data_IF_447294787139
#
_entry.id   IF_447294787139
#
_cell.length_a   1.000
_cell.length_b   1.000
_cell.length_c   1.000
_cell.angle_alpha   90.00
_cell.angle_beta   90.00
_cell.angle_gamma   90.00
#
_symmetry.space_group_name_H-M   'P 1'
#
loop_
_entity.id
_entity.type
_entity.pdbx_description
1 polymer ?
#
# COMPACT_ATOMS: atom_id res chain seq x y z
N UNK A 1 15.55 41.27 -17.66
CA UNK A 1 14.51 40.49 -18.38
C UNK A 1 15.44 40.54 -19.71
N UNK A 2 16.17 39.70 -20.07
CA UNK A 2 16.88 39.35 -21.12
C UNK A 2 17.48 38.56 -21.00
N UNK A 3 17.54 37.37 -20.21
CA UNK A 3 18.75 36.12 -20.68
C UNK A 3 18.35 34.74 -20.21
N UNK A 4 16.75 34.51 -20.19
CA UNK A 4 16.14 33.75 -19.89
C UNK A 4 15.65 32.65 -20.71
N UNK A 5 15.76 33.18 -22.39
CA UNK A 5 15.18 32.37 -23.72
C UNK A 5 16.32 31.62 -24.53
N UNK A 6 17.64 31.55 -23.99
CA UNK A 6 18.88 30.83 -24.50
C UNK A 6 18.68 29.02 -24.30
N UNK A 7 17.47 28.64 -23.58
CA UNK A 7 17.28 27.15 -23.36
C UNK A 7 16.83 27.07 -25.09
N UNK A 8 17.06 26.24 -26.16
CA UNK A 8 18.21 24.98 -26.07
C UNK A 8 18.70 24.70 -27.56
N UNK A 9 19.23 25.64 -27.93
CA UNK A 9 20.08 25.87 -29.33
C UNK A 9 21.05 24.28 -29.66
N UNK A 10 21.44 23.94 -28.64
CA UNK A 10 22.48 22.75 -29.13
C UNK A 10 21.59 21.44 -28.75
N UNK A 11 21.04 21.22 -27.91
CA UNK A 11 20.05 19.89 -27.87
C UNK A 11 19.32 20.10 -29.27
N UNK A 12 18.45 21.07 -29.34
CA UNK A 12 17.85 21.71 -30.96
C UNK A 12 18.80 20.98 -32.09
N UNK A 13 19.75 21.61 -32.05
CA UNK A 13 20.91 21.42 -32.70
C UNK A 13 21.31 19.84 -33.21
N UNK A 14 21.66 19.12 -32.27
CA UNK A 14 22.08 17.79 -31.30
C UNK A 14 20.66 16.80 -32.50
N UNK A 15 19.38 17.18 -31.98
CA UNK A 15 18.54 16.48 -32.22
C UNK A 15 18.24 16.83 -33.87
N UNK A 16 18.36 17.55 -34.44
CA UNK A 16 18.34 17.66 -35.59
C UNK A 16 19.47 17.01 -36.06
N UNK A 17 20.96 17.03 -35.98
CA UNK A 17 21.59 16.54 -36.55
C UNK A 17 21.70 15.17 -36.47
N UNK A 18 20.71 14.25 -35.44
CA UNK A 18 20.42 12.93 -35.09
C UNK A 18 19.20 12.70 -36.28
N UNK A 19 18.51 13.86 -36.26
CA UNK A 19 17.60 13.44 -37.32
C UNK A 19 17.75 13.62 -38.87
N UNK A 20 18.94 14.19 -39.04
CA UNK A 20 19.53 14.25 -40.24
C UNK A 20 20.48 13.06 -40.73
N UNK A 21 21.69 12.53 -39.75
CA UNK A 21 22.22 11.29 -39.30
C UNK A 21 21.28 10.13 -39.75
N UNK A 22 20.47 9.95 -39.40
CA UNK A 22 19.58 8.52 -39.21
C UNK A 22 19.21 8.08 -40.59
N UNK A 23 19.05 6.57 -40.66
CA UNK A 23 18.79 5.89 -41.48
C UNK A 23 17.56 6.30 -42.22
N UNK A 24 17.33 6.03 -43.90
CA UNK A 24 16.24 6.46 -44.66
C UNK A 24 15.04 5.70 -43.94
N UNK A 25 15.13 4.24 -43.73
CA UNK A 25 14.08 3.50 -43.33
C UNK A 25 13.49 3.83 -41.91
N UNK A 26 14.27 4.12 -40.65
CA UNK A 26 14.01 5.27 -39.66
C UNK A 26 13.20 6.46 -39.82
N UNK A 27 13.65 7.17 -40.58
CA UNK A 27 13.02 8.44 -40.90
C UNK A 27 11.20 8.30 -41.14
N UNK A 28 11.43 7.08 -42.06
CA UNK A 28 10.18 6.89 -42.84
C UNK A 28 8.88 6.47 -41.78
N UNK A 29 9.44 5.53 -40.76
CA UNK A 29 8.74 4.91 -39.58
C UNK A 29 8.56 5.79 -38.43
N UNK A 30 9.73 6.78 -38.22
CA UNK A 30 8.99 7.63 -37.01
C UNK A 30 8.01 8.75 -37.77
N UNK A 31 8.47 9.20 -39.10
CA UNK A 31 7.54 10.00 -39.72
C UNK A 31 5.86 9.52 -39.85
N UNK A 32 5.65 8.16 -39.99
CA UNK A 32 4.59 7.58 -40.05
C UNK A 32 3.97 7.60 -38.79
N UNK A 33 4.78 6.90 -37.64
CA UNK A 33 4.22 7.37 -36.30
C UNK A 33 3.66 8.88 -35.71
N UNK A 34 4.70 9.48 -36.00
CA UNK A 34 4.76 11.09 -35.66
C UNK A 34 3.42 11.65 -35.94
N UNK A 35 3.63 11.37 -37.62
CA UNK A 35 2.29 12.11 -38.54
C UNK A 35 0.66 11.50 -37.66
N UNK A 36 0.66 10.21 -37.61
CA UNK A 36 -0.65 9.39 -37.23
C UNK A 36 -1.56 10.06 -35.62
N UNK A 37 -0.32 10.26 -34.73
CA UNK A 37 -0.30 11.02 -33.30
C UNK A 37 -0.43 12.34 -33.77
N UNK A 38 0.08 13.30 -34.46
CA UNK A 38 -0.44 14.97 -34.68
C UNK A 38 -1.65 14.96 -35.64
N UNK A 39 -1.70 14.13 -36.38
CA UNK A 39 -3.08 14.06 -37.20
C UNK A 39 -4.43 13.51 -36.71
N UNK A 40 -4.35 13.22 -35.67
CA UNK A 40 -5.37 12.43 -34.40
C UNK A 40 -5.29 12.93 -33.30
N UNK A 41 -4.23 13.83 -33.15
CA UNK A 41 -4.22 15.08 -31.56
C UNK A 41 -3.93 15.97 -32.41
N UNK A 42 -4.84 16.67 -32.70
CA UNK A 42 -4.95 18.39 -33.18
C UNK A 42 -5.16 19.14 -31.96
N UNK A 43 -4.49 20.65 -32.16
CA UNK A 43 -4.69 21.27 -31.07
C UNK A 43 -6.05 21.42 -30.28
N UNK A 44 -7.36 20.98 -31.33
CA UNK A 44 -8.50 21.66 -31.12
C UNK A 44 -8.54 20.31 -29.67
N UNK A 45 -8.57 19.01 -30.26
CA UNK A 45 -8.67 18.04 -28.86
C UNK A 45 -7.82 18.13 -28.07
N UNK A 46 -6.89 18.52 -27.34
CA UNK A 46 -6.03 19.01 -26.56
C UNK A 46 -6.54 20.30 -26.05
N UNK A 47 -6.90 21.41 -26.48
CA UNK A 47 -7.43 22.45 -26.38
C UNK A 47 -9.11 22.12 -25.29
N UNK A 48 -9.89 21.27 -26.16
CA UNK A 48 -10.54 20.73 -25.32
C UNK A 48 -10.92 20.08 -24.38
N UNK A 49 -9.52 18.93 -24.17
CA UNK A 49 -9.53 18.19 -22.87
C UNK A 49 -9.04 19.27 -21.92
N UNK A 50 -8.07 19.98 -22.04
CA UNK A 50 -7.57 20.97 -21.18
C UNK A 50 -8.50 21.81 -20.88
N UNK A 51 -9.46 22.38 -21.52
CA UNK A 51 -10.60 23.57 -21.18
C UNK A 51 -11.42 22.62 -20.24
N UNK A 52 -11.99 21.30 -20.75
CA UNK A 52 -12.54 20.68 -20.34
C UNK A 52 -12.06 19.92 -18.45
N UNK A 53 -10.85 19.58 -18.15
CA UNK A 53 -10.15 19.26 -16.91
C UNK A 53 -9.91 20.45 -16.21
N UNK A 54 -9.95 21.88 -16.83
CA UNK A 54 -9.67 22.91 -16.38
C UNK A 54 -11.04 23.58 -16.00
N UNK A 55 -12.22 23.57 -16.36
CA UNK A 55 -13.37 23.81 -15.90
C UNK A 55 -14.25 22.53 -14.71
N UNK A 56 -13.34 21.50 -15.24
CA UNK A 56 -13.48 20.31 -13.96
C UNK A 56 -13.37 20.59 -12.32
N UNK A 57 -11.65 20.73 -12.94
CA UNK A 57 -11.01 21.70 -11.88
C UNK A 57 -11.78 22.91 -10.95
N UNK A 58 -12.01 23.99 -11.75
CA UNK A 58 -13.02 25.06 -11.27
C UNK A 58 -14.15 24.89 -10.64
N UNK A 59 -15.05 23.72 -11.28
CA UNK A 59 -16.49 23.55 -10.93
C UNK A 59 -17.06 23.08 -9.49
N UNK A 60 -15.76 22.38 -9.13
CA UNK A 60 -15.87 22.38 -7.58
C UNK A 60 -15.05 22.97 -6.17
N UNK A 61 -14.02 23.91 -6.76
CA UNK A 61 -13.30 24.46 -5.93
C UNK A 61 -13.56 25.07 -4.95
N UNK A 62 -14.90 26.15 -5.21
CA UNK A 62 -15.64 26.47 -4.15
C UNK A 62 -16.14 25.87 -3.16
N UNK A 63 -16.55 24.68 -2.91
CA UNK A 63 -16.67 23.75 -2.22
C UNK A 63 -15.90 22.76 -1.25
N UNK A 64 -15.05 23.18 -1.78
CA UNK A 64 -13.91 21.94 -0.77
C UNK A 64 -12.91 22.53 0.19
N UNK A 65 -13.52 22.19 1.12
CA UNK A 65 -12.99 22.94 2.19
C UNK A 65 -10.95 23.38 1.74
N UNK A 66 -10.85 23.93 1.96
CA UNK A 66 -9.25 24.54 2.16
C UNK A 66 -8.48 24.59 2.97
N UNK A 67 -7.57 23.99 3.06
CA UNK A 67 -6.46 23.87 4.05
C UNK A 67 -5.09 24.34 3.73
N UNK A 68 -4.47 25.11 5.19
CA UNK A 68 -3.00 25.41 4.89
C UNK A 68 -2.05 24.28 5.47
N UNK A 69 -1.61 23.67 4.46
CA UNK A 69 -0.25 23.06 5.21
C UNK A 69 1.30 23.59 5.11
N UNK A 70 1.57 23.18 6.35
CA UNK A 70 3.34 23.92 5.75
C UNK A 70 3.43 25.00 6.70
N UNK A 71 4.46 25.28 7.12
CA UNK A 71 4.99 26.68 7.64
C UNK A 71 6.09 27.49 6.89
N UNK A 72 6.18 28.52 7.17
CA UNK A 72 7.15 29.64 6.14
C UNK A 72 7.07 29.33 4.82
N UNK A 73 7.60 29.08 4.00
CA UNK A 73 8.16 29.34 2.45
C UNK A 73 7.70 27.90 1.85
N UNK A 74 6.96 26.88 2.72
CA UNK A 74 6.40 25.82 2.54
C UNK A 74 5.08 25.53 2.50
N UNK A 75 4.32 26.62 2.93
CA UNK A 75 2.96 27.08 2.82
C UNK A 75 2.49 27.03 1.55
N UNK A 76 1.24 25.74 1.95
CA UNK A 76 0.52 25.37 0.83
C UNK A 76 -1.66 25.58 0.91
N UNK A 77 -1.89 26.33 -0.19
CA UNK A 77 -3.10 25.92 0.20
C UNK A 77 -4.20 25.05 -0.50
N UNK A 78 -4.38 24.10 -0.03
CA UNK A 78 -4.96 22.69 -0.96
C UNK A 78 -6.14 22.30 -0.21
N UNK A 79 -7.12 21.77 -0.86
CA UNK A 79 -8.73 21.99 -1.43
C UNK A 79 -8.63 19.89 -1.28
N UNK A 80 -9.41 19.71 0.03
CA UNK A 80 -9.58 18.85 0.43
C UNK A 80 -11.20 18.39 0.20
N UNK A 81 -11.23 16.82 -0.10
CA UNK A 81 -12.83 16.38 -0.26
C UNK A 81 -13.79 16.75 1.03
N UNK A 82 -14.66 17.20 0.80
CA UNK A 82 -15.82 17.33 2.08
C UNK A 82 -15.60 16.69 3.37
N UNK A 83 -15.58 15.29 2.04
CA UNK A 83 -15.99 14.36 3.38
C UNK A 83 -14.72 13.55 3.78
N UNK A 84 -13.50 14.16 3.56
CA UNK A 84 -11.98 13.55 4.16
C UNK A 84 -12.06 13.87 5.73
N UNK A 85 -11.38 13.23 6.17
CA UNK A 85 -12.12 13.48 7.91
C UNK A 85 -11.09 12.38 8.54
N UNK A 86 -10.84 12.82 9.96
CA UNK A 86 -9.90 12.08 10.51
C UNK A 86 -10.27 10.62 11.06
N UNK A 87 -9.94 9.72 11.14
CA UNK A 87 -10.66 8.32 11.13
C UNK A 87 -11.07 8.15 13.10
N UNK A 88 -12.39 8.31 13.22
CA UNK A 88 -12.57 7.34 14.52
C UNK A 88 -12.34 6.49 15.03
N UNK A 89 -11.80 6.38 15.71
CA UNK A 89 -11.21 5.06 16.15
C UNK A 89 -11.92 4.18 16.89
N UNK A 90 -13.10 4.79 17.56
CA UNK A 90 -14.13 3.66 18.08
C UNK A 90 -15.74 3.45 16.69
N UNK A 91 -15.61 3.75 15.93
CA UNK A 91 -16.35 3.87 14.53
C UNK A 91 -15.63 2.37 13.81
N UNK A 92 -13.99 2.33 13.89
CA UNK A 92 -13.50 1.40 13.32
C UNK A 92 -13.71 0.22 14.41
N UNK A 93 -13.41 0.71 15.40
CA UNK A 93 -13.43 -0.91 16.34
C UNK A 93 -14.66 -1.70 16.49
N UNK A 94 -15.82 -1.00 16.53
CA UNK A 94 -17.03 -1.27 15.88
C UNK A 94 -17.16 -1.85 14.85
N UNK A 95 -17.02 -1.48 14.10
CA UNK A 95 -17.30 -2.51 12.78
C UNK A 95 -16.21 -3.66 12.38
N UNK A 96 -15.09 -3.33 12.91
CA UNK A 96 -13.88 -4.59 13.15
C UNK A 96 -14.63 -5.84 13.78
N UNK A 97 -14.88 -5.49 15.52
CA UNK A 97 -15.67 -6.70 16.22
C UNK A 97 -16.71 -7.38 15.55
N UNK A 98 -17.45 -6.84 14.86
CA UNK A 98 -18.78 -7.35 14.07
C UNK A 98 -18.80 -7.77 13.10
N UNK A 99 -17.42 -7.69 12.54
CA UNK A 99 -17.09 -8.34 11.15
C UNK A 99 -16.40 -9.39 11.26
N UNK A 100 -16.93 -10.56 10.05
CA UNK A 100 -16.32 -11.99 10.16
C UNK A 100 -15.19 -12.20 9.18
N UNK A 101 -14.86 -11.42 8.12
CA UNK A 101 -14.01 -11.90 7.50
C UNK A 101 -12.87 -10.51 7.19
N UNK A 102 -12.21 -10.16 7.43
CA UNK A 102 -11.65 -8.74 7.59
C UNK A 102 -10.40 -8.79 6.67
N UNK A 103 -10.46 -8.00 6.00
CA UNK A 103 -8.70 -7.15 4.83
C UNK A 103 -8.04 -6.25 5.35
N UNK A 104 -6.96 -6.57 5.61
CA UNK A 104 -6.22 -5.38 6.47
C UNK A 104 -4.88 -5.22 5.35
N UNK A 105 -4.95 -4.32 5.01
CA UNK A 105 -3.64 -3.65 3.59
C UNK A 105 -2.78 -2.71 4.32
N UNK A 106 -1.78 -2.97 4.33
CA UNK A 106 -0.86 -1.62 4.89
C UNK A 106 0.58 -1.72 4.31
N UNK A 107 0.55 0.06 4.10
CA UNK A 107 1.75 0.06 3.24
C UNK A 107 2.84 -0.23 4.89
N UNK A 108 4.35 -0.41 4.11
CA UNK A 108 4.96 -0.10 5.46
C UNK A 108 5.93 0.85 5.06
N UNK A 109 6.72 1.74 4.27
CA UNK A 109 7.08 3.00 4.64
C UNK A 109 6.35 3.93 4.76
N UNK A 110 6.62 5.13 5.63
CA UNK A 110 5.63 6.73 5.83
C UNK A 110 4.85 6.17 6.75
N UNK A 111 4.39 4.71 7.19
CA UNK A 111 2.92 3.95 7.45
C UNK A 111 3.54 3.54 8.54
N UNK A 112 4.32 1.91 8.51
CA UNK A 112 4.22 1.57 9.77
C UNK A 112 5.72 2.09 10.71
N UNK A 113 6.15 2.57 9.63
CA UNK A 113 7.89 2.87 10.07
C UNK A 113 7.78 4.75 9.58
N UNK A 114 8.16 4.91 10.37
CA UNK A 114 9.02 6.91 9.83
C UNK A 114 9.38 6.89 8.48
N UNK A 115 8.77 7.54 7.55
CA UNK A 115 10.36 7.66 6.31
C UNK A 115 11.18 8.25 6.26
N UNK A 116 11.19 9.14 7.65
CA UNK A 116 12.54 9.64 8.04
C UNK A 116 13.12 8.89 8.75
N UNK A 117 13.07 7.64 9.05
CA UNK A 117 14.26 6.67 10.44
C UNK A 117 14.94 6.42 9.37
N UNK A 118 16.37 6.45 10.24
CA UNK A 118 17.58 5.95 9.72
C UNK A 118 17.27 4.26 10.48
N UNK A 119 17.24 3.85 10.95
CA UNK A 119 16.47 2.35 10.89
C UNK A 119 15.17 2.17 10.51
N UNK A 120 15.36 1.29 9.10
CA UNK A 120 14.47 1.02 8.60
C UNK A 120 13.54 -0.32 8.85
N UNK A 121 13.93 -0.45 9.87
CA UNK A 121 13.70 -1.75 11.00
C UNK A 121 11.76 -1.80 11.28
N UNK A 122 10.69 -2.17 11.59
CA UNK A 122 9.79 -2.21 12.01
C UNK A 122 10.13 -2.51 13.93
N UNK A 123 9.40 -1.52 14.58
CA UNK A 123 9.75 -1.51 16.21
C UNK A 123 9.28 -3.43 16.35
N UNK A 124 9.90 -3.87 17.94
CA UNK A 124 9.37 -5.06 18.35
C UNK A 124 7.84 -4.82 18.76
N UNK A 125 7.17 -3.95 18.76
CA UNK A 125 5.34 -3.58 19.26
C UNK A 125 4.77 -4.03 17.82
N UNK A 126 5.57 -3.61 16.90
CA UNK A 126 4.80 -3.41 15.32
C UNK A 126 4.44 -4.56 15.26
N UNK A 127 5.58 -5.58 15.50
CA UNK A 127 5.85 -6.70 15.26
C UNK A 127 5.02 -7.70 15.79
N UNK A 128 4.77 -7.14 17.41
CA UNK A 128 4.00 -7.78 18.06
C UNK A 128 2.69 -7.99 17.44
N UNK A 129 2.24 -6.42 17.19
CA UNK A 129 0.58 -6.07 17.18
C UNK A 129 0.41 -6.73 15.41
N UNK A 130 1.14 -6.68 14.78
CA UNK A 130 1.08 -7.07 13.27
C UNK A 130 0.61 -9.12 13.14
N UNK A 131 1.40 -9.44 14.75
CA UNK A 131 1.84 -10.96 14.82
C UNK A 131 0.19 -11.19 15.60
N UNK A 132 -0.47 -10.47 16.49
CA UNK A 132 -1.70 -10.50 17.07
C UNK A 132 -2.95 -10.38 16.39
N UNK A 133 -3.06 -9.60 15.13
CA UNK A 133 -3.67 -9.74 14.60
C UNK A 133 -3.40 -10.76 13.36
N UNK A 134 -2.81 -11.33 13.01
CA UNK A 134 -2.46 -12.16 11.97
C UNK A 134 -2.66 -13.71 12.68
N UNK A 135 -2.88 -13.58 14.01
CA UNK A 135 -3.07 -14.76 14.62
C UNK A 135 -4.55 -15.36 14.64
N UNK A 136 -5.50 -14.37 14.56
CA UNK A 136 -7.27 -14.27 14.20
C UNK A 136 -7.62 -14.37 12.80
N UNK A 137 -8.31 -16.24 13.36
CA UNK A 137 -8.36 -16.35 11.67
C UNK A 137 -9.50 -15.53 11.15
N UNK A 138 -10.50 -14.66 11.90
CA UNK A 138 -10.98 -13.81 10.74
C UNK A 138 -10.22 -12.83 10.19
N UNK A 139 -9.13 -12.59 10.46
CA UNK A 139 -8.11 -11.66 9.64
C UNK A 139 -7.15 -11.98 8.52
N UNK A 140 -7.37 -11.54 7.50
CA UNK A 140 -6.18 -11.25 6.36
C UNK A 140 -5.51 -10.17 6.61
N UNK A 141 -3.77 -10.13 6.54
CA UNK A 141 -3.44 -8.95 7.10
C UNK A 141 -2.28 -9.04 5.68
N UNK A 142 -2.03 -8.09 5.31
CA UNK A 142 -1.07 -7.77 4.17
C UNK A 142 -0.30 -7.11 4.27
N UNK A 143 1.38 -6.84 4.54
CA UNK A 143 2.13 -5.35 3.82
C UNK A 143 2.05 -5.59 2.45
N UNK A 144 1.95 -4.25 1.91
CA UNK A 144 1.90 -4.35 0.62
C UNK A 144 2.61 -2.77 0.59
N UNK A 145 3.64 -3.22 -0.23
CA UNK A 145 5.37 -2.00 -0.34
C UNK A 145 5.68 -2.06 -1.37
N UNK A 146 6.30 -1.03 -1.66
CA UNK A 146 7.41 -1.17 -2.72
C UNK A 146 8.71 -1.56 -2.58
N UNK A 147 8.85 -2.03 -1.35
CA UNK A 147 10.53 -2.95 -0.59
C UNK A 147 10.82 -4.31 -1.59
N UNK A 148 11.72 -4.26 -1.78
CA UNK A 148 12.03 -5.64 -1.98
C UNK A 148 11.48 -6.87 -1.30
N UNK A 149 11.75 -8.02 -2.08
CA UNK A 149 10.89 -9.36 -1.14
C UNK A 149 11.73 -9.88 -0.34
N UNK A 150 12.99 -9.98 -0.11
CA UNK A 150 13.75 -10.28 0.33
C UNK A 150 14.44 -9.19 1.89
N UNK A 151 14.20 -8.11 1.87
CA UNK A 151 14.40 -7.11 2.58
C UNK A 151 12.78 -7.04 3.75
N UNK A 152 11.80 -7.50 2.87
CA UNK A 152 10.40 -7.86 3.53
C UNK A 152 10.70 -8.82 4.31
N UNK A 153 10.79 -10.11 3.63
CA UNK A 153 11.27 -11.31 3.83
C UNK A 153 12.22 -11.45 5.43
N UNK A 154 12.76 -10.56 5.27
CA UNK A 154 13.53 -10.69 6.85
C UNK A 154 13.26 -10.12 7.62
N UNK A 155 12.80 -8.79 7.38
CA UNK A 155 12.10 -7.69 8.28
C UNK A 155 10.82 -8.67 9.26
N UNK A 156 9.85 -9.34 8.51
CA UNK A 156 9.25 -10.16 9.15
C UNK A 156 8.34 -11.83 9.00
N UNK A 157 10.11 -12.11 9.43
CA UNK A 157 10.40 -13.48 9.41
C UNK A 157 9.97 -14.13 10.61
N UNK A 158 9.65 -13.31 11.61
CA UNK A 158 8.83 -13.60 13.17
C UNK A 158 6.92 -13.92 12.60
N UNK A 159 6.74 -13.27 11.72
CA UNK A 159 5.37 -13.23 11.41
C UNK A 159 4.59 -14.46 10.26
N UNK A 160 4.74 -15.45 10.61
CA UNK A 160 4.55 -16.69 9.56
C UNK A 160 3.40 -16.46 8.92
N UNK A 161 2.40 -15.67 9.68
CA UNK A 161 0.89 -16.18 8.62
C UNK A 161 0.94 -13.96 7.96
N UNK A 162 1.35 -13.80 7.76
CA UNK A 162 1.22 -12.35 6.90
C UNK A 162 1.74 -12.39 5.91
N UNK A 163 0.88 -12.09 5.49
CA UNK A 163 1.00 -12.05 3.65
C UNK A 163 1.67 -10.77 3.33
N UNK A 164 2.53 -11.21 2.07
CA UNK A 164 3.91 -10.05 1.86
C UNK A 164 3.45 -10.02 0.50
N UNK A 165 2.60 -8.51 -0.12
CA UNK A 165 3.37 -7.82 -1.59
C UNK A 165 4.76 -7.04 -1.45
N UNK A 166 5.16 -7.27 -2.17
CA UNK A 166 6.67 -7.11 -2.34
C UNK A 166 6.72 -6.13 -3.96
N UNK A 167 7.58 -5.22 -4.41
CA UNK A 167 7.83 -4.08 -5.98
C UNK A 167 6.49 -3.75 -5.99
N UNK A 168 5.74 -3.33 -5.09
CA UNK A 168 4.33 -2.95 -5.43
C UNK A 168 3.14 -3.83 -5.79
N UNK A 169 3.81 -5.05 -5.81
CA UNK A 169 2.83 -6.31 -6.02
C UNK A 169 3.21 -6.80 -7.21
N UNK A 170 4.58 -7.01 -7.80
CA UNK A 170 5.52 -7.66 -8.55
C UNK A 170 5.48 -9.11 -8.59
N UNK A 171 6.19 -9.76 -6.50
CA UNK A 171 5.66 -10.71 -5.98
C UNK A 171 4.63 -10.28 -4.99
N UNK A 172 4.12 -11.61 -4.55
CA UNK A 172 2.62 -11.79 -3.90
C UNK A 172 2.82 -13.23 -3.18
N UNK A 173 2.94 -12.76 -1.89
CA UNK A 173 3.20 -14.33 -1.00
C UNK A 173 2.16 -14.35 0.38
N UNK A 174 1.25 -15.37 0.34
CA UNK A 174 -0.06 -15.63 1.36
C UNK A 174 0.28 -16.03 2.76
N UNK A 175 1.86 -16.71 3.09
CA UNK A 175 2.13 -16.86 4.33
C UNK A 175 3.32 -17.13 4.20
N UNK A 176 4.70 -17.27 5.32
CA UNK A 176 6.14 -17.49 5.40
C UNK A 176 6.69 -18.71 4.59
N UNK A 177 5.65 -19.98 4.79
CA UNK A 177 6.23 -20.72 4.28
C UNK A 177 5.83 -21.62 2.93
N UNK A 178 4.75 -20.62 2.09
CA UNK A 178 4.32 -20.21 0.65
C UNK A 178 5.71 -19.69 -0.06
N UNK A 179 5.64 -20.55 -1.11
CA UNK A 179 6.28 -19.96 -2.21
C UNK A 179 5.68 -18.63 -3.14
N UNK A 180 6.84 -17.81 -3.52
CA UNK A 180 6.16 -16.42 -3.88
C UNK A 180 6.08 -16.66 -5.33
N UNK A 181 4.37 -15.72 -5.12
CA UNK A 181 4.05 -15.94 -6.46
C UNK A 181 4.40 -14.39 -7.56
N UNK A 182 4.35 -14.39 -8.95
CA UNK A 182 5.25 -13.65 -9.71
C UNK A 182 3.98 -12.89 -10.31
N UNK A 183 3.56 -11.73 -10.49
CA UNK A 183 2.30 -10.96 -11.22
C UNK A 183 2.39 -11.03 -12.68
N UNK A 184 3.46 -11.02 -13.28
CA UNK A 184 3.20 -11.41 -14.87
C UNK A 184 4.49 -12.38 -15.01
N UNK A 185 4.12 -12.92 -16.88
CA UNK A 185 4.63 -13.98 -17.26
C UNK A 185 5.82 -13.57 -18.24
N UNK A 186 6.46 -12.05 -17.83
CA UNK A 186 7.21 -11.41 -18.67
C UNK A 186 8.25 -11.66 -17.84
N UNK A 187 9.36 -12.36 -17.96
CA UNK A 187 10.29 -11.78 -17.51
C UNK A 187 11.98 -11.33 -18.10
N UNK A 188 11.23 -10.55 -19.20
CA UNK A 188 11.99 -9.73 -19.74
C UNK A 188 12.79 -8.39 -19.06
N UNK A 189 13.74 -8.29 -18.56
CA UNK A 189 14.08 -7.33 -18.01
C UNK A 189 15.06 -6.24 -18.79
N UNK A 190 15.12 -6.41 -20.09
CA UNK A 190 16.18 -6.13 -20.57
C UNK A 190 15.84 -4.52 -20.85
N UNK A 191 14.99 -3.90 -20.29
CA UNK A 191 15.02 -2.55 -20.16
C UNK A 191 15.63 -1.94 -18.74
N UNK A 192 15.98 -2.80 -17.86
CA UNK A 192 17.08 -2.38 -17.10
C UNK A 192 18.06 -1.89 -17.56
N UNK A 193 19.06 -2.07 -18.52
CA UNK A 193 19.89 -2.39 -19.61
C UNK A 193 19.76 -1.20 -20.03
N UNK A 194 18.93 -0.63 -20.52
CA UNK A 194 18.71 0.65 -21.06
C UNK A 194 18.55 1.93 -19.87
N UNK A 195 17.91 1.18 -19.07
CA UNK A 195 17.59 2.59 -18.07
C UNK A 195 18.81 2.62 -16.98
N UNK A 196 19.48 1.74 -16.77
CA UNK A 196 20.55 2.01 -15.71
C UNK A 196 21.87 2.87 -16.02
N UNK A 197 22.18 3.13 -17.31
CA UNK A 197 22.94 3.95 -17.94
C UNK A 197 22.35 5.85 -18.08
N UNK A 198 20.98 6.02 -18.18
CA UNK A 198 20.38 7.23 -18.03
C UNK A 198 20.37 7.06 -16.38
N UNK A 199 19.75 6.44 -15.49
CA UNK A 199 19.73 6.85 -14.18
C UNK A 199 21.48 6.68 -13.87
N UNK A 200 22.78 6.63 -14.04
CA UNK A 200 23.72 6.82 -13.88
C UNK A 200 24.73 8.25 -14.02
N UNK A 201 24.49 8.65 -15.40
CA UNK A 201 24.22 10.22 -15.83
C UNK A 201 23.59 10.87 -14.92
N UNK A 202 22.86 10.86 -14.39
CA UNK A 202 22.47 11.98 -13.26
C UNK A 202 22.50 11.56 -11.79
N UNK A 203 22.88 10.05 -11.63
CA UNK A 203 23.95 10.03 -10.65
C UNK A 203 25.40 10.59 -10.21
N UNK A 204 26.01 10.37 -11.25
CA UNK A 204 27.10 11.17 -11.44
C UNK A 204 26.95 12.38 -11.13
N UNK A 205 26.55 13.17 -11.37
CA UNK A 205 26.09 14.80 -11.62
C UNK A 205 25.54 15.27 -10.52
N UNK A 206 24.94 14.03 -9.42
CA UNK A 206 23.97 14.82 -8.62
C UNK A 206 24.42 14.12 -7.71
N UNK A 207 25.36 14.96 -6.40
CA UNK A 207 25.88 15.10 -4.91
C UNK A 207 25.07 14.22 -4.08
N UNK A 208 25.07 13.29 -3.35
CA UNK A 208 24.01 12.58 -2.18
C UNK A 208 23.19 11.86 -2.65
N UNK A 209 22.66 11.29 -4.37
CA UNK A 209 21.64 10.11 -4.76
C UNK A 209 22.37 8.92 -5.12
N UNK A 210 21.82 8.09 -5.25
CA UNK A 210 21.90 6.67 -5.33
C UNK A 210 21.38 5.84 -6.33
N UNK A 211 21.20 4.83 -6.85
CA UNK A 211 21.08 3.88 -7.46
C UNK A 211 20.41 2.26 -6.95
N UNK A 212 19.21 2.37 -6.40
CA UNK A 212 18.88 0.71 -5.63
C UNK A 212 18.41 0.36 -6.95
N UNK A 213 19.06 -0.57 -6.87
CA UNK A 213 18.74 -2.06 -8.04
C UNK A 213 18.00 -2.98 -7.25
N UNK A 214 16.44 -3.24 -7.83
CA UNK A 214 15.98 -4.31 -6.96
C UNK A 214 15.75 -5.23 -8.27
N UNK A 215 14.66 -6.56 -8.14
CA UNK A 215 14.68 -7.76 -9.08
C UNK A 215 13.99 -6.87 -10.21
N UNK A 216 12.67 -6.14 -9.97
CA UNK A 216 11.95 -6.11 -10.99
C UNK A 216 11.60 -4.16 -11.29
N UNK A 217 12.29 -3.66 -10.41
CA UNK A 217 12.52 -1.98 -10.30
C UNK A 217 13.53 -1.84 -10.21
N UNK A 218 13.85 -0.19 -11.01
CA UNK A 218 15.10 0.46 -10.41
C UNK A 218 14.60 2.08 -9.94
N UNK A 219 15.09 1.96 -8.61
CA UNK A 219 14.63 3.34 -8.26
C UNK A 219 16.30 4.14 -7.92
N UNK A 220 15.91 5.33 -8.31
CA UNK A 220 17.13 6.55 -8.28
C UNK A 220 16.53 7.63 -6.94
N UNK A 221 17.66 7.30 -6.09
CA UNK A 221 17.04 8.26 -4.53
C UNK A 221 17.93 9.54 -4.66
N UNK A 222 17.42 10.38 -4.40
CA UNK A 222 17.93 11.44 -4.43
C UNK A 222 17.30 12.49 -2.77
N UNK A 223 17.00 11.62 -1.60
CA UNK A 223 17.02 11.91 -0.50
C UNK A 223 17.74 13.11 0.08
N UNK A 224 19.17 12.94 -0.28
CA UNK A 224 20.57 13.39 0.74
C UNK A 224 21.31 14.31 -0.39
N UNK A 225 20.72 14.79 -1.43
CA UNK A 225 21.07 15.62 -2.25
C UNK A 225 20.43 17.09 -2.14
N UNK A 226 21.20 18.04 -2.55
CA UNK A 226 20.17 19.30 -2.54
C UNK A 226 18.90 19.59 -2.94
N UNK A 227 18.13 19.53 -2.14
CA UNK A 227 16.34 19.80 -2.69
C UNK A 227 15.66 19.80 -3.72
N UNK A 228 16.90 21.24 -4.05
CA UNK A 228 16.09 22.45 -5.55
C UNK A 228 16.77 21.47 -6.73
N UNK A 229 18.22 21.34 -6.45
CA UNK A 229 19.26 20.72 -7.32
C UNK A 229 18.45 18.89 -7.90
N UNK A 230 18.50 18.71 -6.71
CA UNK A 230 17.86 16.69 -7.01
C UNK A 230 16.62 16.64 -7.52
N UNK A 231 15.44 17.81 -7.12
CA UNK A 231 14.18 18.25 -7.79
C UNK A 231 14.15 18.72 -9.13
N UNK A 232 15.32 19.07 -9.00
CA UNK A 232 15.10 19.71 -10.82
C UNK A 232 16.14 18.14 -11.54
N UNK A 233 17.12 17.67 -11.06
CA UNK A 233 17.52 16.65 -11.88
C UNK A 233 16.40 15.31 -11.84
N UNK A 234 15.70 15.04 -11.00
CA UNK A 234 14.75 13.82 -11.04
C UNK A 234 13.49 14.28 -12.00
N UNK A 235 12.98 15.23 -12.56
CA UNK A 235 12.48 15.81 -13.67
C UNK A 235 12.68 15.73 -14.70
N UNK A 236 14.16 16.43 -15.11
CA UNK A 236 15.13 15.70 -16.57
C UNK A 236 15.02 14.32 -16.72
N UNK A 237 15.65 13.47 -15.36
CA UNK A 237 15.58 12.52 -15.27
C UNK A 237 14.42 11.60 -16.07
N UNK A 238 13.18 12.09 -15.41
CA UNK A 238 11.81 10.99 -15.46
C UNK A 238 11.54 11.70 -17.26
N UNK A 239 11.83 12.66 -17.77
CA UNK A 239 11.04 13.15 -19.20
C UNK A 239 12.38 12.03 -19.83
N UNK A 240 13.52 12.10 -19.42
CA UNK A 240 14.50 11.52 -20.28
C UNK A 240 14.27 9.30 -20.63
N UNK A 241 14.22 8.95 -18.97
CA UNK A 241 13.78 7.78 -19.08
C UNK A 241 12.44 7.51 -19.77
N UNK A 242 11.31 8.22 -19.75
CA UNK A 242 9.89 8.22 -20.37
C UNK A 242 10.22 8.21 -21.78
N UNK A 243 11.01 9.38 -22.19
CA UNK A 243 11.60 9.13 -23.67
C UNK A 243 12.36 7.70 -23.92
N UNK A 244 13.13 7.37 -23.64
CA UNK A 244 13.92 5.96 -23.58
C UNK A 244 13.45 5.20 -24.09
N UNK A 245 12.44 4.68 -22.74
CA UNK A 245 11.57 3.49 -22.18
C UNK A 245 9.96 3.39 -22.91
N UNK A 246 9.83 4.58 -23.86
CA UNK A 246 8.63 4.90 -24.31
C UNK A 246 7.88 3.97 -24.87
N UNK A 247 8.50 2.24 -25.48
CA UNK A 247 8.63 1.37 -26.42
C UNK A 247 8.45 0.07 -25.55
N UNK A 248 8.94 0.27 -23.94
CA UNK A 248 9.05 -0.87 -23.40
C UNK A 248 8.19 -1.08 -22.39
N UNK A 249 7.55 -1.88 -21.91
CA UNK A 249 6.44 -2.59 -21.21
C UNK A 249 5.96 -1.89 -19.45
N UNK A 250 7.12 -1.17 -19.10
CA UNK A 250 7.33 -0.25 -18.12
C UNK A 250 6.91 1.27 -17.52
N UNK A 251 6.57 1.74 -16.37
CA UNK A 251 6.32 3.02 -15.92
C UNK A 251 7.54 3.70 -15.25
N UNK A 252 7.67 5.04 -15.34
CA UNK A 252 8.25 5.25 -15.15
C UNK A 252 7.53 6.95 -14.09
N UNK A 253 8.27 6.68 -12.80
CA UNK A 253 7.29 7.24 -11.85
C UNK A 253 7.99 8.30 -10.49
N UNK A 254 7.72 9.29 -10.39
CA UNK A 254 8.12 10.39 -9.57
C UNK A 254 7.60 10.55 -8.06
N UNK A 255 8.06 9.68 -6.90
CA UNK A 255 7.78 9.86 -5.91
C UNK A 255 8.42 10.64 -5.03
N UNK A 256 8.45 11.03 -3.44
CA UNK A 256 8.92 11.51 -2.78
C UNK A 256 10.60 11.33 -2.76
N UNK A 257 11.31 11.96 -3.12
CA UNK A 257 12.77 12.09 -3.15
C UNK A 257 13.07 11.19 -3.77
N UNK A 258 11.84 9.97 -4.65
CA UNK A 258 12.37 9.13 -6.01
C UNK A 258 12.43 9.73 -7.00
N UNK A 259 12.82 8.84 -8.08
CA UNK A 259 12.75 8.10 -9.48
C UNK A 259 12.09 6.86 -9.98
N UNK A 260 11.34 6.02 -9.75
CA UNK A 260 11.13 4.53 -10.18
C UNK A 260 11.10 4.71 -11.31
N UNK A 261 11.47 3.15 -12.07
CA UNK A 261 10.92 2.21 -13.25
C UNK A 261 10.77 1.33 -12.72
N UNK A 262 9.65 0.46 -13.34
CA UNK A 262 8.75 -0.63 -12.64
C UNK A 262 7.89 -1.47 -14.14
N UNK A 263 7.26 -2.57 -13.74
CA UNK A 263 6.87 -3.09 -14.79
C UNK A 263 4.91 -2.25 -14.61
N UNK A 264 5.00 -2.02 -16.25
CA UNK A 264 3.32 -1.47 -16.25
C UNK A 264 2.38 -3.03 -15.26
N UNK A 265 1.23 -2.46 -15.00
CA UNK A 265 0.44 -3.57 -14.84
C UNK A 265 0.54 -4.03 -13.33
N UNK A 266 1.78 -3.54 -12.89
CA UNK A 266 2.11 -3.44 -11.55
C UNK A 266 1.58 -2.72 -10.66
N UNK A 267 0.59 -2.73 -9.50
CA UNK A 267 0.24 -1.59 -8.54
C UNK A 267 -0.30 -2.38 -7.20
N UNK A 268 -0.21 -0.90 -5.80
CA UNK A 268 -0.52 -1.89 -4.82
C UNK A 268 -2.23 -1.67 -5.11
N UNK A 269 -3.10 -1.57 -6.04
CA UNK A 269 -4.56 -1.64 -5.95
C UNK A 269 -4.61 -2.85 -6.93
N UNK A 270 -3.60 -3.11 -7.67
CA UNK A 270 -3.64 -4.42 -8.57
C UNK A 270 -3.94 -5.93 -7.42
N UNK A 271 -2.84 -5.68 -6.65
CA UNK A 271 -2.68 -6.41 -5.17
C UNK A 271 -3.93 -6.36 -4.64
N UNK A 272 -4.73 -5.01 -3.83
CA UNK A 272 -5.74 -4.99 -2.99
C UNK A 272 -7.00 -6.34 -4.22
N UNK A 273 -7.10 -5.53 -5.40
CA UNK A 273 -8.25 -6.38 -6.15
C UNK A 273 -7.89 -7.91 -6.08
N UNK A 274 -6.81 -7.79 -6.64
CA UNK A 274 -6.64 -9.60 -6.60
C UNK A 274 -6.48 -10.35 -4.89
N UNK A 275 -5.88 -9.95 -4.26
CA UNK A 275 -6.65 -10.49 -2.84
C UNK A 275 -7.83 -10.90 -1.96
N UNK A 276 -8.74 -9.53 -2.69
CA UNK A 276 -10.02 -9.41 -2.46
C UNK A 276 -10.94 -10.20 -3.52
N UNK A 277 -10.72 -10.77 -4.57
CA UNK A 277 -10.97 -11.78 -5.80
C UNK A 277 -11.12 -13.16 -5.06
N UNK A 278 -9.85 -13.37 -4.97
CA UNK A 278 -9.11 -14.72 -4.30
C UNK A 278 -9.41 -15.29 -3.30
N UNK A 279 -10.00 -13.83 -1.87
CA UNK A 279 -10.94 -14.42 -0.77
C UNK A 279 -12.44 -15.08 -1.31
N UNK A 280 -12.77 -14.29 -2.44
CA UNK A 280 -13.98 -13.79 -2.80
C UNK A 280 -14.36 -15.97 -3.43
N UNK A 281 -13.11 -16.00 -4.31
CA UNK A 281 -13.45 -17.65 -4.81
C UNK A 281 -13.31 -18.38 -3.77
N UNK A 282 -12.55 -18.38 -2.77
CA UNK A 282 -12.61 -19.51 -1.38
C UNK A 282 -13.57 -19.24 -0.65
N UNK A 283 -14.60 -18.42 -0.88
CA UNK A 283 -15.60 -18.44 0.24
C UNK A 283 -15.83 -17.56 1.20
N UNK A 284 -14.43 -16.80 1.52
CA UNK A 284 -14.15 -16.42 2.48
C UNK A 284 -14.21 -14.46 2.05
N UNK A 285 -15.60 -14.21 1.28
CA UNK A 285 -15.57 -13.05 1.24
C UNK A 285 -15.29 -11.77 2.35
N UNK A 286 -14.72 -10.92 1.79
CA UNK A 286 -14.40 -9.99 3.36
C UNK A 286 -16.06 -9.44 3.22
N UNK A 287 -16.05 -8.98 4.74
CA UNK A 287 -16.82 -8.09 5.06
C UNK A 287 -16.73 -6.77 6.10
N UNK A 288 -14.99 -6.60 5.69
CA UNK A 288 -14.40 -5.26 6.05
C UNK A 288 -13.54 -5.50 5.53
N UNK A 289 -13.01 -3.70 5.44
CA UNK A 289 -11.63 -3.48 4.65
C UNK A 289 -11.00 -2.21 5.23
N UNK A 290 -9.97 -2.42 5.74
CA UNK A 290 -8.70 -1.65 5.84
C UNK A 290 -7.73 -1.90 5.52
N UNK A 291 -7.25 -0.15 4.66
CA UNK A 291 -6.04 0.07 3.78
C UNK A 291 -5.66 1.30 4.34
N UNK A 292 -3.94 1.17 4.84
CA UNK A 292 -3.29 2.04 5.17
C UNK A 292 -2.14 2.36 4.37
N UNK A 293 -1.65 3.76 4.15
CA UNK A 293 -0.79 4.13 3.44
C UNK A 293 -0.66 5.40 3.22
N UNK A 294 1.14 6.01 2.56
CA UNK A 294 0.97 7.36 3.01
C UNK A 294 1.48 8.21 1.50
N UNK A 295 2.18 7.31 0.67
CA UNK A 295 2.48 7.48 -0.50
C UNK A 295 1.74 7.75 -1.72
N UNK A 296 2.24 7.87 -3.20
CA UNK A 296 1.56 8.38 -4.23
C UNK A 296 0.86 6.78 -4.90
N UNK A 297 1.65 5.76 -4.86
CA UNK A 297 1.45 4.56 -4.95
C UNK A 297 0.45 3.66 -4.07
N UNK A 298 0.15 4.19 -2.87
CA UNK A 298 -1.08 3.82 -1.87
C UNK A 298 -2.41 4.57 -2.63
N UNK A 299 -2.34 5.33 -3.35
CA UNK A 299 -3.41 6.52 -3.76
C UNK A 299 -4.13 4.94 -5.00
N UNK A 300 -3.75 4.47 -5.68
CA UNK A 300 -3.90 3.10 -6.59
C UNK A 300 -4.94 2.18 -6.04
N UNK A 301 -4.14 1.92 -4.35
CA UNK A 301 -4.85 1.03 -3.50
C UNK A 301 -6.22 1.57 -3.18
N UNK A 302 -6.30 2.85 -2.66
CA UNK A 302 -7.54 3.70 -2.26
C UNK A 302 -8.47 3.98 -3.47
N UNK A 303 -8.49 3.86 -4.45
CA UNK A 303 -9.28 4.44 -5.79
C UNK A 303 -9.46 2.71 -6.31
N UNK A 304 -8.80 1.70 -6.41
CA UNK A 304 -9.17 0.81 -7.09
C UNK A 304 -9.86 -0.55 -6.08
N UNK A 305 -9.66 -0.30 -4.52
CA UNK A 305 -10.70 -0.72 -3.83
C UNK A 305 -12.28 -0.42 -3.77
N UNK A 306 -12.37 1.06 -3.52
CA UNK A 306 -13.71 1.56 -3.71
C UNK A 306 -14.25 1.07 -5.02
N UNK A 307 -13.64 0.85 -6.20
CA UNK A 307 -14.25 0.43 -7.59
C UNK A 307 -14.69 -1.06 -7.72
N UNK A 308 -13.97 -2.00 -6.64
CA UNK A 308 -13.75 -3.27 -6.17
C UNK A 308 -15.17 -3.63 -5.41
N UNK A 309 -15.39 -2.93 -4.34
CA UNK A 309 -16.59 -2.84 -3.72
C UNK A 309 -18.00 -2.57 -4.68
N UNK A 310 -17.77 -1.49 -6.00
CA UNK A 310 -19.09 -1.51 -6.73
C UNK A 310 -19.36 -2.60 -7.15
N UNK A 311 -18.05 -3.19 -7.87
CA UNK A 311 -18.27 -4.96 -8.56
C UNK A 311 -18.46 -5.82 -7.80
N UNK A 312 -19.15 -5.93 -6.71
CA UNK A 312 -19.82 -6.98 -5.69
C UNK A 312 -18.55 -8.24 -5.35
N UNK A 313 -17.42 -7.88 -5.66
CA UNK A 313 -16.42 -8.65 -4.83
C UNK A 313 -16.76 -8.69 -3.32
N UNK A 314 -16.82 -7.76 -2.39
CA UNK A 314 -16.63 -7.85 -0.76
C UNK A 314 -18.55 -8.24 -0.59
N UNK A 315 -18.75 -8.24 0.82
CA UNK A 315 -20.36 -8.69 1.11
C UNK A 315 -20.47 -7.49 0.42
N UNK A 316 -21.88 -7.19 0.95
CA UNK A 316 -22.88 -6.17 1.09
C UNK A 316 -22.57 -5.49 1.99
N UNK A 317 -22.65 -4.01 2.06
CA UNK A 317 -22.67 -2.95 2.92
C UNK A 317 -20.98 -3.11 3.83
N UNK A 318 -20.15 -3.84 3.13
CA UNK A 318 -18.97 -4.14 3.80
C UNK A 318 -18.32 -2.52 4.13
N UNK A 319 -17.93 -2.03 5.31
CA UNK A 319 -16.84 -0.69 6.35
C UNK A 319 -15.80 -1.10 5.18
N UNK A 320 -15.60 0.16 4.38
CA UNK A 320 -14.35 0.62 3.72
C UNK A 320 -13.32 1.91 4.51
N UNK A 321 -12.31 1.18 5.58
CA UNK A 321 -11.68 2.26 5.80
C UNK A 321 -10.50 2.55 4.97
N UNK A 322 -10.49 3.24 4.25
CA UNK A 322 -9.50 3.51 3.09
C UNK A 322 -8.34 4.87 4.16
N UNK A 323 -7.88 4.78 4.21
CA UNK A 323 -6.79 5.77 5.27
C UNK A 323 -5.38 6.65 4.69
N UNK A 324 -5.08 8.02 4.46
CA UNK A 324 -3.53 8.26 4.28
C UNK A 324 -3.17 8.45 5.44
N UNK A 325 -2.43 8.32 5.83
CA UNK A 325 -1.13 8.83 6.68
C UNK A 325 -0.56 10.57 6.69
N UNK A 326 -1.00 11.45 7.27
CA UNK A 326 -0.86 13.17 7.46
C UNK A 326 -2.09 12.85 6.47
N UNK A 327 -2.30 14.44 6.92
CA UNK A 327 -2.89 15.35 6.37
C UNK A 327 -2.37 16.33 5.23
N UNK A 328 -3.06 15.11 3.87
CA UNK A 328 -2.98 15.19 2.21
C UNK A 328 -3.47 15.32 1.57
N UNK A 329 -3.58 15.81 0.41
CA UNK A 329 -4.55 15.66 -0.63
C UNK A 329 -4.63 13.83 -1.18
N UNK A 330 -5.50 13.03 -1.23
CA UNK A 330 -5.80 11.85 -1.03
C UNK A 330 -7.02 11.27 -1.52
N UNK A 331 -7.29 10.68 -2.19
CA UNK A 331 -8.39 9.31 -2.61
C UNK A 331 -9.00 8.53 -1.07
N UNK A 332 -8.14 8.49 -0.54
CA UNK A 332 -8.19 8.12 0.74
C UNK A 332 -9.82 8.98 1.56
N UNK A 333 -10.75 8.05 2.27
CA UNK A 333 -11.83 9.25 2.59
C UNK A 333 -11.50 9.57 4.00
N UNK A 334 -10.56 9.11 4.90
CA UNK A 334 -9.95 9.11 6.46
C UNK A 334 -8.37 9.45 6.34
N UNK A 335 -8.18 9.84 7.13
CA UNK A 335 -6.45 10.21 7.14
C UNK A 335 -6.44 10.04 9.03
N UNK A 336 -4.84 9.31 8.99
CA UNK A 336 -4.49 9.53 10.52
C UNK A 336 -3.00 10.37 10.31
N UNK A 337 -2.90 11.04 11.86
CA UNK A 337 -1.44 12.02 11.79
C UNK A 337 -0.79 11.85 11.18
N UNK A 338 0.15 10.30 12.44
CA UNK A 338 1.42 10.08 11.71
C UNK A 338 1.33 8.23 11.81
N UNK A 339 2.17 7.95 11.78
CA UNK A 339 2.49 6.38 12.26
C UNK A 339 2.24 5.76 13.79
N UNK A 340 2.55 6.82 14.56
CA UNK A 340 2.34 6.86 15.94
C UNK A 340 0.78 6.41 15.98
N UNK A 341 -0.21 7.31 15.49
CA UNK A 341 -1.45 6.77 15.55
C UNK A 341 -1.87 5.70 14.49
N UNK A 342 -1.44 5.62 13.37
CA UNK A 342 -1.04 4.43 12.92
C UNK A 342 -0.80 3.15 13.98
N UNK A 343 -0.08 3.00 14.59
CA UNK A 343 0.27 2.14 15.79
C UNK A 343 -0.36 2.14 16.89
N UNK A 344 -1.20 2.91 17.13
CA UNK A 344 -2.29 2.99 18.04
C UNK A 344 -3.43 2.32 17.50
N UNK A 345 -3.92 2.70 16.41
CA UNK A 345 -5.18 2.02 16.25
C UNK A 345 -4.82 0.78 15.95
N UNK A 346 -3.76 0.14 15.20
CA UNK A 346 -3.49 -0.99 14.83
C UNK A 346 -3.45 -2.17 16.56
N UNK A 347 -3.07 -1.08 17.42
CA UNK A 347 -2.47 -1.69 18.63
C UNK A 347 -4.17 -1.72 19.35
N UNK A 348 -5.44 -1.33 18.92
CA UNK A 348 -6.88 -1.32 19.50
C UNK A 348 -7.59 -2.61 18.84
N UNK A 349 -6.72 -2.87 17.28
CA UNK A 349 -7.35 -3.56 16.51
C UNK A 349 -7.03 -5.00 16.91
N UNK A 350 -5.70 -5.15 17.27
CA UNK A 350 -4.77 -6.24 18.36
C UNK A 350 -5.94 -6.44 19.61
N UNK A 351 -6.16 -5.77 20.45
CA UNK A 351 -6.54 -5.87 21.48
C UNK A 351 -7.85 -6.38 21.33
N UNK A 352 -8.43 -5.73 20.20
CA UNK A 352 -10.08 -6.73 19.91
C UNK A 352 -10.28 -7.95 19.35
N UNK A 353 -8.54 -8.39 18.87
CA UNK A 353 -9.05 -9.90 18.01
C UNK A 353 -8.22 -10.83 18.97
N UNK A 354 -7.77 -10.66 20.81
CA UNK A 354 -7.49 -11.42 21.79
C UNK A 354 -8.77 -11.72 22.41
N UNK A 355 -8.85 -13.30 22.10
CA UNK A 355 -10.34 -13.98 22.66
C UNK A 355 -10.40 -13.81 24.00
N UNK A 356 -11.18 -13.37 24.36
CA UNK A 356 -11.71 -12.93 25.75
C UNK A 356 -11.22 -14.12 26.57
N UNK A 357 -10.92 -13.55 27.63
CA UNK A 357 -10.08 -15.03 28.82
C UNK A 357 -11.35 -15.66 28.89
N UNK A 358 -11.19 -17.15 28.68
CA UNK A 358 -12.36 -17.86 28.83
C UNK A 358 -12.59 -17.90 30.37
N UNK A 359 -13.34 -17.47 30.98
CA UNK A 359 -13.65 -17.64 32.71
C UNK A 359 -14.31 -19.02 32.53
N UNK A 360 -12.95 -20.05 32.53
CA UNK A 360 -13.37 -20.73 33.21
C UNK A 360 -13.86 -20.82 34.58
N UNK A 361 -15.31 -20.93 34.89
CA UNK A 361 -15.94 -20.87 35.95
C UNK A 361 -15.97 -21.97 36.42
N UNK A 362 -14.61 -22.33 36.86
CA UNK A 362 -14.11 -23.91 37.83
C UNK A 362 -15.51 -24.40 38.58
N UNK A 363 -15.65 -25.46 38.23
CA UNK A 363 -17.21 -26.07 38.60
C UNK A 363 -16.75 -26.36 40.20
N UNK A 364 -16.16 -25.46 40.89
CA UNK A 364 -15.70 -25.53 42.28
C UNK A 364 -16.65 -26.27 43.62
N UNK A 365 -17.22 -26.75 43.01
CA UNK A 365 -18.62 -26.84 43.94
C UNK A 365 -19.46 -28.58 43.35
N UNK A 366 -18.59 -29.54 43.08
CA UNK A 366 -18.78 -30.93 42.95
C UNK A 366 -17.57 -31.76 43.32
N UNK A 367 -17.31 -31.61 43.93
CA UNK A 367 -15.86 -32.79 44.60
C UNK A 367 -16.01 -32.41 46.40
N UNK A 368 -17.15 -32.38 47.01
CA UNK A 368 -16.46 -32.62 48.44
C UNK A 368 -18.31 -32.97 48.91
N UNK A 369 -18.79 -33.82 48.12
CA UNK A 369 -19.89 -35.00 49.18
C UNK A 369 -19.71 -36.15 48.58
N UNK A 370 -18.54 -37.17 48.50
CA UNK A 370 -18.85 -38.55 48.23
C UNK A 370 -17.78 -39.59 49.10
N UNK A 371 -18.00 -39.48 50.19
CA UNK A 371 -17.44 -40.59 51.75
C UNK A 371 -18.24 -40.28 52.49
N UNK A 372 -19.54 -40.14 52.96
CA UNK A 372 -19.99 -40.58 54.15
C UNK A 372 -20.77 -41.97 53.72
N UNK A 373 -20.19 -42.89 54.30
CA UNK A 373 -20.84 -44.27 54.53
C UNK A 373 -21.82 -44.87 55.68
N UNK A 374 -23.34 -44.75 55.64
CA UNK A 374 -23.79 -44.90 56.54
C UNK A 374 -25.33 -46.24 55.96
N UNK A 375 -24.56 -47.14 56.60
CA UNK A 375 -25.71 -48.76 56.05
C UNK A 375 -26.80 -48.29 57.22
N UNK A 376 -27.70 -47.85 56.68
CA UNK A 376 -29.70 -48.22 57.13
C UNK A 376 -29.66 -49.70 56.37
N UNK A 377 -29.41 -50.99 57.32
CA UNK A 377 -30.85 -52.23 56.92
C UNK A 377 -31.81 -51.98 57.53
N UNK A 378 -32.92 -52.04 56.56
CA UNK A 378 -34.44 -51.82 57.33
C UNK A 378 -34.70 -53.10 58.65
N UNK A 379 -35.70 -53.06 59.35
CA UNK A 379 -35.73 -54.02 60.60
C UNK A 379 -36.79 -54.99 59.97
N UNK A 380 -36.03 -56.41 60.29
CA UNK A 380 -37.28 -58.08 60.44
C UNK A 380 -37.48 -57.69 62.05
N UNK A 381 -38.92 -57.97 62.05
CA UNK A 381 -39.54 -58.44 63.51
C UNK A 381 -39.15 -60.25 63.40
N UNK A 382 -38.64 -60.40 64.74
CA UNK A 382 -38.28 -61.82 65.10
C UNK A 382 -38.11 -61.97 66.50
N UNK A 383 -38.51 -62.84 67.37
CA UNK A 383 -39.08 -63.18 68.83
C UNK A 383 -38.02 -63.61 69.35
N UNK A 384 -37.88 -63.43 70.55
CA UNK A 384 -38.03 -64.26 71.69
C UNK A 384 -36.40 -64.73 71.98
N UNK A 385 -36.66 -64.16 73.55
CA UNK A 385 -35.18 -65.44 74.26
C UNK A 385 -34.01 -65.53 74.28
N UNK A 386 -32.60 -65.39 75.19
CA UNK A 386 -32.92 -65.33 76.90
C UNK A 386 -31.42 -65.57 77.10
N UNK A 387 -31.00 -64.89 78.24
CA UNK A 387 -30.16 -65.19 79.01
C UNK A 387 -28.40 -64.42 78.91
N UNK A 388 -27.60 -64.22 79.62
CA UNK A 388 -27.13 -63.89 80.81
C UNK A 388 -25.75 -64.27 80.89
N UNK A 389 -25.08 -62.96 81.94
CA UNK A 389 -24.00 -63.18 82.51
C UNK A 389 -22.76 -62.19 81.59
#
# INVERSE_FOLDING_TARGET
SRSRLLRNVETTAEALNEAISMSEQEKQLRHGKHYRYVSTHDVAYWSKSFVQDLERACKDHFRKPCWGIGLGFGFRVVALDPHFTKLNLDTIIMSYERAKSRVILLDYDGTLVPQTSIDKKPSSEILRIINTLCSDSNNTVFIVSGRSRDSLGSLFASCPKLGIAAEHGYFLRWTRDEGWQSSTHTSDFGWMQMAEPVMNLYTESTDGSYIETKETALVWHHQDADPGFGSTQAKEMLDHLESVLANEPVAVKSGQFIVEVKPQGVSKGLVAEKILTLMKEKGQQADFVLCIGDDRSDEDMFENIADVIKRNVVAPKTPLFACTVGQKPSKARFYLDDTLEVGNMLSLLADASEPDPVIELEDDLATSVSAIDISDEPPQLGHRREEGS
#
